data_IF_934806598525
#
_entry.id   IF_934806598525
#
_cell.length_a   1.000
_cell.length_b   1.000
_cell.length_c   1.000
_cell.angle_alpha   90.00
_cell.angle_beta   90.00
_cell.angle_gamma   90.00
#
_symmetry.space_group_name_H-M   'P 1'
#
loop_
_entity.id
_entity.type
_entity.pdbx_description
1 polymer ?
#
# COMPACT_ATOMS: atom_id res chain seq x y z
N UNK A 1 12.24 -4.01 -27.95
CA UNK A 1 12.30 -3.51 -28.97
C UNK A 1 13.53 -2.17 -29.79
N UNK A 2 13.65 -1.79 -30.70
CA UNK A 2 14.97 -1.20 -30.97
C UNK A 2 14.91 0.35 -31.00
N UNK A 3 15.92 0.53 -29.48
CA UNK A 3 15.57 2.29 -29.82
C UNK A 3 16.39 2.57 -30.65
N UNK A 4 16.70 3.86 -30.52
CA UNK A 4 17.49 5.17 -31.10
C UNK A 4 18.33 5.50 -30.00
N UNK A 5 19.47 5.28 -29.50
CA UNK A 5 20.90 5.89 -28.41
C UNK A 5 20.83 7.29 -28.12
N UNK A 6 20.21 8.21 -29.27
CA UNK A 6 20.02 9.62 -29.64
C UNK A 6 18.84 10.12 -28.93
N UNK A 7 17.77 9.75 -29.44
CA UNK A 7 16.28 9.89 -28.65
C UNK A 7 15.75 9.49 -28.21
N UNK A 8 16.11 8.28 -27.69
CA UNK A 8 15.37 7.12 -26.68
C UNK A 8 13.91 6.99 -27.08
N UNK A 9 13.64 6.83 -28.14
CA UNK A 9 12.55 6.31 -28.92
C UNK A 9 12.61 5.27 -29.78
N UNK A 10 11.93 4.44 -30.05
CA UNK A 10 11.40 3.47 -31.59
C UNK A 10 12.27 4.40 -32.29
N UNK A 11 12.99 3.17 -33.17
CA UNK A 11 13.96 4.09 -34.22
C UNK A 11 13.10 4.26 -35.42
N UNK A 12 12.91 5.97 -36.01
CA UNK A 12 12.46 6.13 -37.46
C UNK A 12 13.21 5.92 -38.47
N UNK A 13 12.97 5.44 -39.83
CA UNK A 13 13.91 5.20 -40.93
C UNK A 13 15.24 5.13 -40.54
N UNK A 14 15.47 3.75 -40.02
CA UNK A 14 16.83 3.82 -39.18
C UNK A 14 17.86 3.54 -39.87
N UNK A 15 18.97 3.90 -39.79
CA UNK A 15 20.09 3.89 -40.44
C UNK A 15 21.38 3.48 -39.78
N UNK A 16 21.85 2.32 -40.33
CA UNK A 16 23.55 1.64 -39.76
C UNK A 16 24.61 2.80 -40.15
N UNK A 17 25.62 2.77 -38.71
CA UNK A 17 26.64 3.26 -39.23
C UNK A 17 27.81 2.07 -39.54
N UNK A 18 29.22 2.41 -40.02
CA UNK A 18 29.62 1.92 -40.45
C UNK A 18 30.49 0.79 -38.85
N UNK A 19 29.92 1.05 -37.79
CA UNK A 19 30.78 0.51 -37.04
C UNK A 19 29.54 -0.50 -36.40
N UNK A 20 28.60 -0.52 -37.13
CA UNK A 20 27.16 -1.54 -37.34
C UNK A 20 26.13 -0.89 -35.91
N UNK A 21 26.37 0.38 -35.24
CA UNK A 21 24.99 0.59 -34.43
C UNK A 21 23.92 1.55 -35.14
N UNK A 22 23.06 1.60 -34.95
CA UNK A 22 21.81 1.70 -35.30
C UNK A 22 20.95 3.02 -34.61
N UNK A 23 20.93 3.97 -35.52
CA UNK A 23 19.86 5.46 -34.60
C UNK A 23 18.98 6.26 -36.02
N UNK A 24 18.15 6.60 -35.64
CA UNK A 24 17.26 7.49 -37.08
C UNK A 24 18.18 8.28 -37.22
N UNK A 25 17.60 8.57 -38.56
CA UNK A 25 18.39 8.66 -39.60
C UNK A 25 18.25 10.48 -39.27
N UNK A 26 17.29 11.34 -39.00
CA UNK A 26 17.16 12.73 -38.70
C UNK A 26 18.31 12.62 -37.12
N UNK A 27 18.14 11.67 -36.71
CA UNK A 27 19.03 12.03 -35.36
C UNK A 27 20.37 11.93 -35.62
N UNK A 28 21.03 10.80 -36.55
CA UNK A 28 22.39 10.75 -36.61
C UNK A 28 22.48 12.12 -37.85
N UNK A 29 22.19 12.53 -38.32
CA UNK A 29 22.14 13.94 -39.18
C UNK A 29 22.53 15.00 -38.24
N UNK A 30 21.26 14.88 -37.29
CA UNK A 30 21.90 16.35 -36.48
C UNK A 30 23.14 16.09 -35.50
N UNK A 31 23.65 15.02 -35.30
CA UNK A 31 24.53 14.73 -34.44
C UNK A 31 25.84 15.06 -35.24
N UNK A 32 26.03 14.71 -36.76
CA UNK A 32 27.01 15.46 -37.71
C UNK A 32 27.05 16.78 -37.62
N UNK A 33 25.74 17.43 -37.71
CA UNK A 33 25.46 18.88 -37.83
C UNK A 33 26.12 19.58 -36.63
N UNK A 34 25.96 18.64 -35.67
CA UNK A 34 26.37 19.27 -34.63
C UNK A 34 28.25 19.13 -34.44
N UNK A 35 28.59 17.96 -34.55
CA UNK A 35 30.16 17.97 -35.01
C UNK A 35 30.62 18.81 -35.94
N UNK A 36 30.04 18.99 -37.08
CA UNK A 36 30.55 19.91 -38.05
C UNK A 36 30.87 21.23 -37.45
N UNK A 37 29.76 21.74 -36.82
CA UNK A 37 29.44 23.08 -36.30
C UNK A 37 31.04 23.41 -34.93
N UNK A 38 31.33 22.39 -34.26
CA UNK A 38 32.37 22.48 -33.78
C UNK A 38 33.48 22.02 -33.48
N UNK A 39 33.22 21.93 -35.37
CA UNK A 39 34.58 21.44 -36.24
C UNK A 39 35.34 19.69 -35.33
N UNK A 40 34.76 18.83 -35.10
CA UNK A 40 35.23 17.77 -34.57
C UNK A 40 35.17 16.73 -35.50
N UNK A 41 35.60 15.80 -35.46
CA UNK A 41 35.22 14.60 -36.61
C UNK A 41 34.07 13.76 -35.05
N UNK A 42 33.20 13.36 -35.95
CA UNK A 42 32.06 12.57 -35.94
C UNK A 42 32.01 11.84 -35.07
N UNK A 43 31.70 10.93 -33.77
CA UNK A 43 32.03 9.83 -32.96
C UNK A 43 30.53 9.25 -33.10
N UNK A 44 31.22 7.57 -32.84
CA UNK A 44 29.47 7.24 -32.95
C UNK A 44 29.15 7.37 -31.29
N UNK A 45 27.79 7.66 -30.80
CA UNK A 45 27.17 7.59 -29.60
C UNK A 45 27.65 6.61 -28.56
N UNK A 46 27.40 5.36 -29.21
CA UNK A 46 27.48 4.22 -28.46
C UNK A 46 29.19 3.17 -28.15
N UNK A 47 29.69 3.74 -29.17
CA UNK A 47 31.26 2.98 -29.21
C UNK A 47 32.41 4.25 -29.64
N UNK A 48 32.10 5.48 -29.64
CA UNK A 48 32.96 6.16 -29.56
C UNK A 48 33.96 6.33 -31.48
N UNK A 49 33.49 5.21 -32.13
CA UNK A 49 34.53 5.03 -33.09
C UNK A 49 33.95 6.38 -34.09
N UNK A 50 34.97 6.52 -35.05
CA UNK A 50 34.86 7.70 -36.00
C UNK A 50 34.01 6.81 -36.94
N UNK A 51 32.45 8.08 -37.43
CA UNK A 51 31.90 7.61 -38.50
C UNK A 51 31.98 8.79 -39.48
N UNK A 52 31.38 8.35 -40.42
CA UNK A 52 31.38 9.54 -41.53
C UNK A 52 29.69 8.92 -42.74
N UNK A 53 29.36 10.19 -42.70
CA UNK A 53 27.87 10.23 -43.92
C UNK A 53 28.32 9.22 -44.93
N UNK A 54 29.47 9.09 -45.80
CA UNK A 54 29.57 8.07 -46.64
C UNK A 54 29.20 6.47 -46.01
N UNK A 55 29.45 6.19 -44.66
CA UNK A 55 29.43 4.91 -44.28
C UNK A 55 28.26 4.72 -43.79
N UNK A 56 26.72 6.38 -43.69
CA UNK A 56 25.65 5.24 -43.79
C UNK A 56 24.87 4.34 -44.59
N UNK A 57 24.21 3.50 -43.59
CA UNK A 57 23.55 2.68 -44.85
C UNK A 57 22.26 2.72 -44.12
N UNK A 58 21.10 2.48 -44.58
CA UNK A 58 19.16 2.71 -44.48
C UNK A 58 19.41 0.60 -44.02
N UNK A 59 18.88 1.22 -43.14
CA UNK A 59 18.27 -0.57 -42.86
C UNK A 59 17.13 -0.69 -42.48
N UNK A 60 16.39 -1.53 -43.25
CA UNK A 60 14.92 -2.04 -43.01
C UNK A 60 14.76 -2.82 -42.22
N UNK A 61 14.06 -2.58 -40.95
CA UNK A 61 13.78 -3.66 -39.77
C UNK A 61 12.54 -3.97 -40.08
N UNK A 62 11.81 -5.16 -40.46
CA UNK A 62 10.57 -5.88 -40.71
C UNK A 62 9.91 -5.88 -38.90
N UNK A 63 10.06 -4.65 -38.32
CA UNK A 63 8.95 -4.54 -37.31
C UNK A 63 7.63 -4.24 -37.78
N UNK A 64 7.21 -4.75 -37.83
CA UNK A 64 5.08 -4.74 -37.88
C UNK A 64 4.89 -3.38 -37.13
N UNK A 65 4.45 -2.20 -37.97
CA UNK A 65 4.17 -1.02 -37.25
C UNK A 65 3.01 -0.73 -36.27
N UNK A 66 1.83 -1.53 -36.23
CA UNK A 66 1.14 -2.13 -35.75
C UNK A 66 1.54 -2.35 -34.16
N UNK A 67 2.56 -3.39 -34.00
CA UNK A 67 3.37 -3.81 -32.77
C UNK A 67 3.98 -2.85 -31.69
N UNK A 68 4.82 -1.85 -32.95
CA UNK A 68 5.53 -1.13 -31.96
C UNK A 68 4.90 0.40 -31.53
N UNK A 69 3.97 0.38 -32.30
CA UNK A 69 2.76 1.63 -31.52
C UNK A 69 2.01 0.85 -30.49
N UNK A 70 1.44 -0.44 -30.54
CA UNK A 70 0.88 -0.81 -29.67
C UNK A 70 2.19 -0.96 -28.10
N UNK A 71 3.46 -1.11 -28.28
CA UNK A 71 4.32 -1.14 -27.73
C UNK A 71 4.70 0.14 -27.06
N UNK A 72 4.76 1.32 -27.61
CA UNK A 72 5.06 2.38 -26.72
C UNK A 72 4.08 3.24 -26.08
N UNK A 73 2.23 2.72 -26.41
CA UNK A 73 1.35 3.00 -25.42
C UNK A 73 1.05 1.88 -24.92
N UNK A 74 1.54 0.99 -24.73
CA UNK A 74 1.59 0.04 -23.33
C UNK A 74 2.89 0.12 -22.43
N UNK A 75 3.93 0.84 -22.80
CA UNK A 75 5.06 1.27 -22.29
C UNK A 75 4.74 2.36 -21.33
N UNK A 76 4.01 3.73 -21.93
CA UNK A 76 3.11 4.86 -21.38
C UNK A 76 2.55 4.24 -20.24
N UNK A 77 1.38 3.41 -20.86
CA UNK A 77 0.69 2.75 -18.95
C UNK A 77 1.09 2.08 -18.29
N UNK A 78 2.27 1.22 -18.31
CA UNK A 78 3.11 0.66 -17.63
C UNK A 78 3.51 1.77 -16.46
N UNK A 79 4.46 2.72 -17.45
CA UNK A 79 4.81 4.22 -16.59
C UNK A 79 3.64 5.11 -15.29
N UNK A 80 2.66 4.90 -15.75
CA UNK A 80 1.58 5.76 -15.35
C UNK A 80 1.38 4.56 -14.33
N UNK A 81 1.16 3.82 -14.58
CA UNK A 81 0.70 2.74 -13.41
C UNK A 81 1.92 2.48 -12.15
N UNK A 82 3.25 2.44 -12.80
CA UNK A 82 4.28 2.25 -11.53
C UNK A 82 3.84 3.65 -10.89
N UNK A 83 3.70 4.93 -11.21
CA UNK A 83 3.82 6.09 -10.50
C UNK A 83 3.12 6.01 -9.78
N UNK A 84 1.32 5.64 -10.22
CA UNK A 84 0.29 5.40 -9.31
C UNK A 84 0.59 4.41 -8.07
N UNK A 85 0.89 3.27 -8.49
CA UNK A 85 1.50 2.37 -7.64
C UNK A 85 2.55 2.89 -6.42
N UNK A 86 3.15 3.52 -7.07
CA UNK A 86 4.58 4.03 -6.16
C UNK A 86 3.39 5.27 -4.63
N UNK A 87 2.53 6.06 -5.09
CA UNK A 87 1.96 7.02 -4.54
C UNK A 87 0.96 6.22 -3.45
N UNK A 88 0.37 5.27 -3.82
CA UNK A 88 -0.70 4.08 -2.98
C UNK A 88 0.52 3.76 -1.91
N UNK A 89 1.36 2.92 -2.61
CA UNK A 89 2.30 2.67 -1.22
C UNK A 89 2.65 3.50 -0.35
N UNK A 90 3.32 4.98 -0.62
CA UNK A 90 3.35 6.06 -0.04
C UNK A 90 2.30 6.57 1.30
N UNK A 91 0.98 6.70 0.31
CA UNK A 91 0.09 6.67 1.13
C UNK A 91 -0.33 5.26 2.03
N UNK A 92 -0.36 4.25 1.97
CA UNK A 92 -0.44 3.28 2.70
C UNK A 92 0.90 3.49 4.28
N UNK A 93 1.60 3.73 3.60
CA UNK A 93 2.75 3.84 5.04
C UNK A 93 2.53 4.74 5.63
N UNK A 94 2.24 5.95 4.85
CA UNK A 94 1.50 7.06 5.89
C UNK A 94 0.64 6.72 7.25
N UNK A 95 -0.40 6.27 6.12
CA UNK A 95 -1.64 5.35 7.72
C UNK A 95 -1.02 4.29 8.29
N UNK A 96 -0.33 3.77 7.92
CA UNK A 96 0.50 2.44 9.14
C UNK A 96 0.94 3.59 9.73
N UNK A 97 2.21 4.35 9.68
CA UNK A 97 2.70 5.05 11.09
C UNK A 97 1.83 5.70 11.59
N UNK A 98 0.34 6.60 10.99
CA UNK A 98 -0.44 6.59 11.85
C UNK A 98 -1.05 6.05 12.76
N UNK A 99 -1.49 5.02 12.79
CA UNK A 99 -1.68 3.82 13.19
C UNK A 99 -0.85 3.20 14.36
N UNK A 100 0.29 3.30 14.22
CA UNK A 100 1.10 2.91 15.26
C UNK A 100 1.56 4.03 15.86
N UNK A 101 1.44 5.02 15.62
CA UNK A 101 1.34 6.79 16.59
C UNK A 101 0.03 6.20 17.93
N UNK A 102 -1.34 6.11 17.10
CA UNK A 102 -2.53 5.28 17.76
C UNK A 102 -2.30 4.30 19.03
N UNK A 103 -1.45 2.99 18.85
CA UNK A 103 -1.02 2.15 19.30
C UNK A 103 -0.06 2.11 20.50
N UNK A 104 0.68 3.03 20.07
CA UNK A 104 1.92 3.65 21.12
C UNK A 104 1.19 4.52 22.06
N UNK A 105 0.25 5.66 21.60
CA UNK A 105 -0.69 6.46 22.37
C UNK A 105 -1.40 5.36 23.77
N UNK A 106 -2.05 4.73 22.76
CA UNK A 106 -2.85 3.50 23.79
C UNK A 106 -1.86 3.12 25.02
N UNK A 107 -0.30 2.94 24.85
CA UNK A 107 -0.03 1.77 25.38
C UNK A 107 0.78 2.35 26.51
N UNK A 108 0.83 3.72 26.07
CA UNK A 108 1.02 4.91 26.94
C UNK A 108 -0.09 5.17 27.91
N UNK A 109 -1.27 5.91 27.98
CA UNK A 109 -2.51 5.51 28.54
C UNK A 109 -2.82 4.50 29.41
N UNK A 110 -2.49 3.31 28.58
CA UNK A 110 -2.43 2.16 29.53
C UNK A 110 -1.84 2.22 30.77
N UNK A 111 -0.08 2.13 30.52
CA UNK A 111 0.66 2.35 31.49
C UNK A 111 -0.24 3.52 32.61
N UNK A 112 -0.35 4.84 31.98
CA UNK A 112 -1.11 5.66 33.32
C UNK A 112 -1.53 5.63 33.80
N UNK A 113 -3.02 4.13 33.20
CA UNK A 113 -4.08 3.59 34.38
C UNK A 113 -3.35 2.52 35.30
N UNK A 114 -2.59 1.91 34.67
CA UNK A 114 -1.58 0.67 35.42
C UNK A 114 -0.53 1.47 36.41
N UNK A 115 -0.89 2.34 37.16
CA UNK A 115 -0.11 2.75 38.33
C UNK A 115 -0.71 2.18 39.16
N UNK A 116 0.33 1.09 40.30
CA UNK A 116 -0.02 -0.04 41.43
C UNK A 116 -0.53 1.10 42.74
N UNK A 117 -1.50 0.07 43.45
CA UNK A 117 -2.27 0.78 44.55
C UNK A 117 -1.25 0.89 45.23
N UNK A 118 -1.43 2.25 46.20
CA UNK A 118 -1.92 2.66 47.29
C UNK A 118 -2.17 3.22 48.14
N UNK A 119 -2.48 4.67 47.17
CA UNK A 119 -3.07 5.73 47.53
C UNK A 119 -4.15 6.87 47.80
N UNK A 120 -4.72 6.32 46.20
CA UNK A 120 -5.87 7.73 45.54
C UNK A 120 -6.98 7.07 45.03
N UNK A 121 -8.09 6.79 45.52
CA UNK A 121 -9.56 6.53 44.35
C UNK A 121 -9.84 7.73 43.59
N UNK A 122 -9.48 8.70 44.03
CA UNK A 122 -10.49 9.57 43.00
C UNK A 122 -10.06 10.07 41.87
N UNK A 123 -8.57 9.84 41.60
CA UNK A 123 -8.13 10.17 40.37
C UNK A 123 -8.79 9.32 39.34
N UNK A 124 -8.69 7.64 39.35
CA UNK A 124 -9.81 6.33 39.09
C UNK A 124 -10.55 6.77 38.20
N UNK A 125 -11.61 7.68 38.55
CA UNK A 125 -12.83 7.79 38.46
C UNK A 125 -12.89 9.57 37.97
N UNK A 126 -11.71 10.22 37.68
CA UNK A 126 -11.68 11.12 37.04
C UNK A 126 -11.26 10.43 34.99
N UNK A 127 -10.16 9.75 35.19
CA UNK A 127 -9.63 9.20 34.03
C UNK A 127 -10.48 8.47 33.68
N UNK A 128 -11.07 6.97 34.20
CA UNK A 128 -12.40 6.49 33.45
C UNK A 128 -13.40 7.03 33.22
N UNK A 129 -13.89 8.66 33.56
CA UNK A 129 -15.03 9.23 32.66
C UNK A 129 -14.96 10.32 31.35
N UNK A 130 -13.09 10.53 31.56
CA UNK A 130 -12.29 11.06 30.29
C UNK A 130 -12.60 9.84 29.29
N UNK A 131 -12.54 8.43 29.33
CA UNK A 131 -12.46 7.51 28.68
C UNK A 131 -13.36 6.98 28.10
N UNK A 132 -14.47 6.99 28.95
CA UNK A 132 -16.02 7.01 28.98
C UNK A 132 -16.31 7.90 27.52
N UNK A 133 -16.00 9.20 27.72
CA UNK A 133 -16.66 10.33 27.41
C UNK A 133 -15.63 10.53 25.62
N UNK A 134 -14.41 9.35 25.72
CA UNK A 134 -13.96 9.85 24.70
C UNK A 134 -14.13 8.81 23.34
N UNK A 135 -14.48 7.23 24.30
CA UNK A 135 -15.35 6.33 23.27
C UNK A 135 -16.57 6.57 23.08
N UNK A 136 -17.84 7.51 23.79
CA UNK A 136 -18.86 7.84 23.66
C UNK A 136 -18.63 9.06 21.98
N UNK A 137 -17.59 9.62 21.85
CA UNK A 137 -17.66 10.53 20.93
C UNK A 137 -17.06 9.87 19.65
N UNK A 138 -16.32 8.81 19.80
CA UNK A 138 -15.30 8.14 18.20
C UNK A 138 -16.25 6.77 18.11
N UNK A 139 -16.55 6.03 18.93
CA UNK A 139 -17.55 4.98 18.60
C UNK A 139 -18.38 4.64 18.41
N UNK A 140 -20.06 5.53 18.99
CA UNK A 140 -21.12 5.41 18.93
C UNK A 140 -21.47 6.43 18.99
N UNK A 141 -22.25 6.11 17.34
CA UNK A 141 -23.14 7.05 16.81
C UNK A 141 -24.45 6.49 16.85
N UNK A 142 -24.73 5.50 17.05
CA UNK A 142 -25.96 4.73 17.50
C UNK A 142 -26.32 4.36 18.87
N UNK A 143 -28.02 5.42 18.62
CA UNK A 143 -28.19 5.60 20.31
C UNK A 143 -28.45 3.95 21.14
N UNK A 144 -28.74 3.20 20.33
CA UNK A 144 -28.84 1.77 20.98
C UNK A 144 -27.60 1.25 21.99
N UNK A 145 -26.34 1.50 21.28
CA UNK A 145 -24.87 0.76 21.55
C UNK A 145 -24.60 1.96 22.68
N UNK A 146 -24.91 2.79 22.94
CA UNK A 146 -25.01 4.14 23.87
C UNK A 146 -25.56 3.54 25.14
N UNK A 147 -26.95 3.11 25.15
CA UNK A 147 -27.66 2.70 26.27
C UNK A 147 -27.39 1.27 27.14
N UNK A 148 -26.27 0.21 25.98
CA UNK A 148 -25.59 -0.42 26.70
C UNK A 148 -24.38 -0.63 27.67
N UNK A 149 -23.77 0.47 26.65
CA UNK A 149 -22.26 0.66 27.38
C UNK A 149 -22.60 1.52 28.80
N UNK A 150 -23.56 2.64 28.48
CA UNK A 150 -23.76 3.43 29.79
C UNK A 150 -24.31 2.47 31.14
N UNK A 151 -24.89 1.75 30.63
CA UNK A 151 -25.77 0.52 31.79
C UNK A 151 -24.88 -0.69 32.18
N UNK A 152 -23.71 -0.16 31.29
CA UNK A 152 -22.13 -1.10 31.23
C UNK A 152 -21.57 -0.78 32.89
N UNK A 153 -21.41 0.85 32.63
CA UNK A 153 -20.86 1.59 33.37
C UNK A 153 -21.08 1.79 34.69
N UNK A 154 -22.54 1.89 34.72
CA UNK A 154 -23.45 2.08 35.95
C UNK A 154 -23.19 0.59 36.78
N UNK A 155 -23.46 -0.49 35.78
CA UNK A 155 -23.12 -2.12 36.60
C UNK A 155 -21.46 -1.91 37.11
N UNK A 156 -20.28 -1.32 36.95
CA UNK A 156 -19.04 -1.63 36.87
C UNK A 156 -19.06 -0.58 38.03
N UNK A 157 -19.15 0.31 38.22
CA UNK A 157 -19.67 1.23 39.85
C UNK A 157 -19.92 0.85 40.43
N UNK A 158 -21.03 -0.65 40.39
CA UNK A 158 -21.92 -0.64 41.48
C UNK A 158 -21.14 -2.56 42.15
N UNK A 159 -20.74 -3.25 41.12
CA UNK A 159 -20.55 -4.37 41.68
C UNK A 159 -18.79 -4.86 41.42
N UNK A 160 -18.41 -4.49 42.79
CA UNK A 160 -16.88 -5.76 43.06
C UNK A 160 -16.17 -6.15 42.22
N UNK A 161 -14.90 -5.22 41.44
CA UNK A 161 -14.53 -5.20 40.14
C UNK A 161 -14.09 -6.10 39.45
N UNK A 162 -13.83 -7.61 39.68
CA UNK A 162 -12.83 -8.88 39.51
C UNK A 162 -13.34 -9.87 38.63
N UNK A 163 -15.01 -10.01 38.54
CA UNK A 163 -15.43 -11.25 38.01
C UNK A 163 -16.32 -10.23 36.18
N UNK A 164 -16.62 -8.88 36.26
CA UNK A 164 -17.70 -7.96 35.01
C UNK A 164 -16.55 -7.89 34.62
N UNK A 165 -15.45 -7.66 35.06
CA UNK A 165 -13.64 -7.26 33.69
C UNK A 165 -13.69 -8.19 33.10
N UNK A 166 -13.63 -9.04 33.41
CA UNK A 166 -13.04 -10.69 33.01
C UNK A 166 -13.92 -10.82 31.72
N UNK A 167 -15.66 -10.97 32.59
CA UNK A 167 -16.65 -11.01 31.18
C UNK A 167 -16.21 -10.10 30.06
N UNK A 168 -16.05 -8.31 30.37
CA UNK A 168 -15.87 -7.33 29.79
C UNK A 168 -14.86 -7.64 28.67
N UNK A 169 -13.65 -8.03 29.56
CA UNK A 169 -12.29 -8.19 28.32
C UNK A 169 -12.55 -9.60 27.61
N UNK A 170 -12.89 -10.63 27.94
CA UNK A 170 -13.42 -11.98 27.30
C UNK A 170 -14.42 -11.11 26.04
N UNK A 171 -15.23 -10.65 26.25
CA UNK A 171 -16.24 -10.24 25.20
C UNK A 171 -15.71 -9.15 24.34
N UNK A 172 -14.61 -7.86 24.42
CA UNK A 172 -13.61 -7.27 23.79
C UNK A 172 -12.66 -8.20 22.83
N UNK A 173 -12.13 -9.33 24.13
CA UNK A 173 -11.07 -10.33 22.91
C UNK A 173 -11.98 -10.94 21.84
N UNK A 174 -13.04 -11.68 22.14
CA UNK A 174 -13.97 -11.84 21.31
C UNK A 174 -14.47 -11.38 20.22
N UNK A 175 -14.93 -9.78 20.04
CA UNK A 175 -15.25 -8.75 19.08
C UNK A 175 -13.66 -8.70 18.38
N UNK A 176 -12.64 -8.34 19.02
CA UNK A 176 -11.27 -8.10 18.36
C UNK A 176 -10.74 -9.13 17.24
N UNK A 177 -10.79 -10.08 18.60
CA UNK A 177 -11.11 -11.57 16.94
C UNK A 177 -11.95 -12.09 16.12
N UNK A 178 -12.89 -11.76 16.03
CA UNK A 178 -13.95 -12.10 14.79
C UNK A 178 -13.49 -10.25 13.98
N UNK A 179 -13.28 -9.47 14.02
CA UNK A 179 -12.79 -8.58 13.40
C UNK A 179 -11.60 -8.34 12.64
N UNK A 180 -10.39 -9.21 13.63
CA UNK A 180 -9.13 -9.25 12.47
C UNK A 180 -8.97 -10.47 12.49
N UNK A 181 -9.75 -11.48 12.71
CA UNK A 181 -9.34 -12.92 11.86
C UNK A 181 -10.75 -13.71 12.05
N UNK A 182 -11.59 -13.39 10.65
CA UNK A 182 -12.63 -13.98 10.58
C UNK A 182 -12.54 -15.48 10.31
N UNK A 183 -11.68 -15.73 9.53
CA UNK A 183 -11.51 -17.01 9.04
C UNK A 183 -11.57 -18.55 9.86
N UNK A 184 -10.78 -18.24 10.88
CA UNK A 184 -10.47 -18.93 11.75
C UNK A 184 -11.45 -19.12 13.14
N UNK A 185 -12.01 -18.22 13.34
CA UNK A 185 -13.02 -17.73 14.44
C UNK A 185 -14.63 -18.58 14.35
N UNK A 186 -14.70 -18.27 12.92
CA UNK A 186 -16.04 -18.88 12.38
C UNK A 186 -16.10 -20.56 12.50
N UNK A 187 -15.03 -21.19 12.11
CA UNK A 187 -14.54 -22.47 12.27
C UNK A 187 -14.40 -22.95 14.01
N UNK A 188 -14.51 -22.51 14.52
CA UNK A 188 -14.23 -22.65 15.79
C UNK A 188 -16.08 -22.89 16.47
N UNK A 189 -16.25 -21.66 16.12
CA UNK A 189 -17.92 -21.51 16.20
C UNK A 189 -18.75 -22.59 15.65
N UNK A 190 -18.61 -22.60 14.50
CA UNK A 190 -19.37 -23.94 14.01
C UNK A 190 -19.19 -25.38 14.56
N UNK A 191 -18.33 -25.31 15.43
CA UNK A 191 -18.17 -26.90 16.01
C UNK A 191 -19.23 -26.84 17.50
N UNK A 192 -19.35 -25.64 17.62
CA UNK A 192 -20.15 -25.45 18.98
C UNK A 192 -21.67 -25.24 18.53
N UNK A 193 -22.04 -25.06 17.14
CA UNK A 193 -23.05 -24.93 16.60
C UNK A 193 -23.71 -25.85 16.07
N UNK A 194 -22.96 -27.04 15.83
CA UNK A 194 -23.32 -28.29 15.07
C UNK A 194 -23.71 -29.21 16.25
N UNK A 195 -25.22 -29.31 16.63
CA UNK A 195 -25.76 -30.31 16.89
C UNK A 195 -26.18 -31.51 16.43
N UNK A 196 -25.83 -32.82 16.24
CA UNK A 196 -25.81 -33.81 15.26
C UNK A 196 -27.14 -34.10 15.19
N UNK A 197 -27.75 -34.19 14.40
CA UNK A 197 -29.56 -34.52 14.39
C UNK A 197 -29.25 -35.96 14.64
N UNK A 198 -28.98 -36.86 15.53
CA UNK A 198 -29.26 -38.02 15.84
C UNK A 198 -30.25 -38.46 17.54
N UNK A 199 -30.96 -37.49 18.13
CA UNK A 199 -32.18 -37.90 18.52
C UNK A 199 -33.15 -37.77 17.80
N UNK A 200 -33.06 -38.59 16.97
CA UNK A 200 -35.33 -38.85 15.79
C UNK A 200 -34.76 -39.94 15.79
N UNK A 201 -34.39 -41.21 16.47
CA UNK A 201 -35.60 -42.14 16.29
C UNK A 201 -35.35 -43.26 17.69
N UNK A 202 -36.19 -43.93 17.99
CA UNK A 202 -36.00 -44.96 19.06
C UNK A 202 -35.64 -44.88 20.38
N UNK A 203 -36.95 -44.94 20.97
CA UNK A 203 -38.02 -45.81 21.30
C UNK A 203 -39.17 -45.11 22.16
#
# INVERSE_FOLDING_TARGET
MIECSICYNPLVDPCAAACGHIFCSACIEKWFAFSALHQLVCKCPNCNQDIYKSGLRKVYISQSEALVKELSALRIQVKDLDAYNTSLRTEVEGLRTELEGYQNLTEKLLADMYVDDDDQPEQRNKVASAIYGTFQTVFLRDDHLLGVVSACYDAVTSVGSALFLQTVLLGVELVWRVVNRPEDSLRKAALYVWIPPTLLHRR
#
